data_IF_051053497255
#
_entry.id   IF_051053497255
#
_cell.length_a   1.000
_cell.length_b   1.000
_cell.length_c   1.000
_cell.angle_alpha   90.00
_cell.angle_beta   90.00
_cell.angle_gamma   90.00
#
_symmetry.space_group_name_H-M   'P 1'
#
loop_
_entity.id
_entity.type
_entity.pdbx_description
1 polymer ?
#
# COMPACT_ATOMS: atom_id res chain seq x y z
N UNK A 1 13.32 5.12 29.88
CA UNK A 1 13.34 4.92 28.17
C UNK A 1 13.62 3.63 27.43
N UNK A 2 14.20 2.84 27.95
CA UNK A 2 14.51 0.96 27.46
C UNK A 2 13.12 0.45 27.71
N UNK A 3 12.89 0.72 28.80
CA UNK A 3 10.85 -0.21 28.89
C UNK A 3 10.02 0.34 27.77
N UNK A 4 9.95 1.31 27.40
CA UNK A 4 9.28 2.19 26.49
C UNK A 4 9.29 1.16 25.46
N UNK A 5 10.76 1.99 24.80
CA UNK A 5 11.39 1.60 23.75
C UNK A 5 10.40 -0.01 23.22
N UNK A 6 11.22 -1.04 24.02
CA UNK A 6 10.44 -2.61 23.85
C UNK A 6 8.83 -2.89 23.88
N UNK A 7 8.39 -2.04 24.54
CA UNK A 7 6.88 -2.42 24.41
C UNK A 7 6.37 -1.43 23.41
N UNK A 8 6.60 -0.48 22.90
CA UNK A 8 6.57 -0.37 21.27
C UNK A 8 7.02 -0.89 20.76
N UNK A 9 8.24 -1.66 20.30
CA UNK A 9 8.78 -2.50 19.62
C UNK A 9 7.71 -3.71 19.44
N UNK A 10 7.39 -4.53 20.53
CA UNK A 10 6.24 -5.49 21.06
C UNK A 10 5.06 -5.52 20.19
N UNK A 11 4.28 -4.05 19.95
CA UNK A 11 2.99 -3.62 19.89
C UNK A 11 3.20 -4.18 18.45
N UNK A 12 4.15 -3.50 17.84
CA UNK A 12 4.67 -3.47 16.31
C UNK A 12 4.59 -4.81 15.86
N UNK A 13 5.22 -6.03 16.65
CA UNK A 13 5.71 -7.05 16.05
C UNK A 13 4.06 -7.57 16.13
N UNK A 14 3.34 -7.50 17.16
CA UNK A 14 2.14 -8.34 17.25
C UNK A 14 1.18 -7.84 16.51
N UNK A 15 0.71 -6.05 16.08
CA UNK A 15 0.22 -5.86 15.18
C UNK A 15 0.60 -6.51 13.34
N UNK A 16 2.03 -6.26 13.18
CA UNK A 16 2.23 -7.14 11.56
C UNK A 16 1.70 -8.85 12.13
N UNK A 17 1.90 -9.15 12.94
CA UNK A 17 1.79 -10.86 12.87
C UNK A 17 0.16 -10.88 12.78
N UNK A 18 -1.02 -10.55 13.25
CA UNK A 18 -2.20 -9.87 12.95
C UNK A 18 -2.47 -9.55 11.73
N UNK A 19 -1.77 -8.38 11.46
CA UNK A 19 -2.26 -8.02 9.72
C UNK A 19 -2.03 -8.58 8.26
N UNK A 20 -0.30 -9.39 9.03
CA UNK A 20 -0.16 -10.13 7.34
C UNK A 20 -0.78 -11.16 7.09
N UNK A 21 -1.45 -12.26 8.22
CA UNK A 21 -2.26 -13.11 7.97
C UNK A 21 -3.58 -12.53 7.63
N UNK A 22 -4.33 -11.69 8.15
CA UNK A 22 -5.51 -11.03 8.00
C UNK A 22 -5.44 -10.94 6.36
N UNK A 23 -4.40 -10.04 6.08
CA UNK A 23 -4.38 -9.59 4.27
C UNK A 23 -4.04 -10.91 3.85
N UNK A 24 -3.10 -11.89 3.68
CA UNK A 24 -2.84 -12.90 3.06
C UNK A 24 -3.50 -13.74 3.43
N UNK A 25 -3.92 -14.66 4.08
CA UNK A 25 -5.05 -15.56 4.26
C UNK A 25 -6.09 -15.71 2.97
N UNK A 26 -6.92 -14.68 3.48
CA UNK A 26 -8.13 -14.72 2.55
C UNK A 26 -7.91 -14.74 1.30
N UNK A 27 -6.87 -14.48 0.13
CA UNK A 27 -6.65 -14.98 -0.67
C UNK A 27 -6.55 -15.91 -1.38
N UNK A 28 -5.58 -17.09 -0.33
CA UNK A 28 -5.73 -18.59 -0.32
C UNK A 28 -6.94 -19.30 -0.07
N UNK A 29 -7.84 -18.75 0.60
CA UNK A 29 -8.69 -19.84 1.16
C UNK A 29 -9.49 -19.38 0.61
N UNK A 30 -10.12 -18.18 0.13
CA UNK A 30 -11.75 -18.35 -0.55
C UNK A 30 -12.16 -16.51 -0.80
N UNK A 31 -12.93 -16.41 -2.07
CA UNK A 31 -12.45 -15.31 -2.30
C UNK A 31 -14.01 -14.47 -2.06
N UNK A 32 -14.68 -15.45 -1.30
CA UNK A 32 -16.01 -14.71 -0.22
C UNK A 32 -15.27 -14.32 1.11
N UNK A 33 -14.04 -15.22 1.16
CA UNK A 33 -13.55 -15.04 2.76
C UNK A 33 -12.58 -13.59 2.34
N UNK A 34 -12.13 -12.80 1.12
CA UNK A 34 -11.41 -12.14 0.47
C UNK A 34 -11.78 -11.35 0.68
N UNK A 35 -13.58 -11.39 -0.08
CA UNK A 35 -14.51 -10.12 -0.13
C UNK A 35 -14.84 -9.46 1.35
N UNK A 36 -15.40 -10.25 2.20
CA UNK A 36 -15.64 -10.22 3.57
C UNK A 36 -14.59 -9.44 4.46
N UNK A 37 -12.79 -9.75 4.75
CA UNK A 37 -12.06 -8.65 4.86
C UNK A 37 -11.75 -7.52 4.48
N UNK A 38 -11.93 -7.55 2.94
CA UNK A 38 -11.26 -6.61 2.43
C UNK A 38 -12.81 -5.34 2.70
N UNK A 39 -13.65 -5.66 2.87
CA UNK A 39 -14.97 -4.83 3.27
C UNK A 39 -14.33 -4.32 4.45
N UNK A 40 -14.47 -5.20 5.77
CA UNK A 40 -14.27 -4.57 7.12
C UNK A 40 -12.88 -3.44 6.82
N UNK A 41 -12.33 -3.83 6.07
CA UNK A 41 -10.74 -3.22 5.89
C UNK A 41 -11.54 -1.62 4.93
N UNK A 42 -12.65 -1.65 3.99
CA UNK A 42 -12.68 -0.26 3.58
C UNK A 42 -13.54 0.17 4.49
N UNK A 43 -14.36 -0.22 5.40
CA UNK A 43 -15.09 0.46 6.61
C UNK A 43 -13.82 1.01 7.34
N UNK A 44 -12.97 0.41 7.86
CA UNK A 44 -12.62 1.10 8.90
C UNK A 44 -11.20 2.39 7.90
N UNK A 45 -11.26 2.37 6.71
CA UNK A 45 -10.43 2.90 6.06
C UNK A 45 -11.31 4.16 6.00
N UNK A 46 -12.54 3.99 5.57
CA UNK A 46 -14.12 5.28 5.51
C UNK A 46 -13.91 5.80 7.06
N UNK A 47 -13.99 5.39 8.15
CA UNK A 47 -14.05 5.82 9.43
C UNK A 47 -12.79 6.78 9.98
N UNK A 48 -11.62 6.58 9.82
CA UNK A 48 -10.28 7.11 8.93
C UNK A 48 -10.30 8.54 8.79
N UNK A 49 -10.86 8.42 7.34
CA UNK A 49 -10.98 9.89 6.01
C UNK A 49 -12.19 10.25 6.67
N UNK A 50 -13.57 9.54 7.86
CA UNK A 50 -14.27 10.43 8.12
C UNK A 50 -13.88 11.23 9.29
N UNK A 51 -12.85 10.72 10.23
CA UNK A 51 -12.01 11.58 10.75
C UNK A 51 -11.20 12.93 11.03
N UNK A 52 -10.69 12.42 9.69
CA UNK A 52 -9.47 13.40 8.90
C UNK A 52 -10.44 14.52 8.19
N UNK A 53 -11.67 14.22 7.67
CA UNK A 53 -12.50 15.42 7.20
C UNK A 53 -12.97 16.30 8.32
N UNK A 54 -13.51 15.64 9.66
CA UNK A 54 -13.81 16.86 10.49
C UNK A 54 -13.16 17.82 10.68
N UNK A 55 -11.76 17.55 10.50
CA UNK A 55 -10.38 18.13 10.94
C UNK A 55 -10.21 19.19 9.55
N UNK A 56 -10.38 18.98 8.93
CA UNK A 56 -9.95 19.58 7.66
C UNK A 56 -11.37 20.78 6.86
N UNK A 57 -11.01 21.92 6.74
CA UNK A 57 -11.37 23.45 6.14
C UNK A 57 -11.85 22.33 4.64
N UNK A 58 -11.28 21.92 4.42
CA UNK A 58 -11.57 21.47 2.72
C UNK A 58 -11.86 20.00 2.25
N UNK A 59 -13.49 19.76 3.21
CA UNK A 59 -14.42 18.69 3.52
C UNK A 59 -14.31 18.29 1.86
N UNK A 60 -14.91 18.54 1.00
CA UNK A 60 -14.75 18.46 -0.78
C UNK A 60 -13.66 17.95 -1.36
N UNK A 61 -12.55 17.53 -0.71
CA UNK A 61 -11.29 16.64 -1.11
C UNK A 61 -11.53 15.08 -0.14
N UNK A 62 -12.07 15.14 0.85
CA UNK A 62 -12.44 13.76 1.34
C UNK A 62 -13.38 13.16 1.11
N UNK A 63 -14.77 13.72 0.55
CA UNK A 63 -15.78 13.28 0.23
C UNK A 63 -15.04 12.60 -1.18
N UNK A 64 -14.45 13.36 -1.89
CA UNK A 64 -13.48 12.51 -3.43
C UNK A 64 -12.68 11.71 -3.17
N UNK A 65 -12.04 11.38 -2.20
CA UNK A 65 -11.17 10.28 -1.49
C UNK A 65 -11.90 9.12 -1.05
N UNK A 66 -13.32 9.62 -0.45
CA UNK A 66 -14.36 8.47 0.20
C UNK A 66 -14.70 7.85 -1.37
N UNK A 67 -15.02 8.56 -2.20
CA UNK A 67 -15.65 7.67 -3.28
C UNK A 67 -14.48 6.97 -3.88
N UNK A 68 -13.60 7.92 -4.46
CA UNK A 68 -12.57 6.57 -5.21
C UNK A 68 -11.93 5.62 -3.99
N UNK A 69 -12.27 5.26 -2.56
CA UNK A 69 -11.30 4.33 -2.02
C UNK A 69 -12.46 3.01 -1.73
N UNK A 70 -13.74 3.73 -1.81
CA UNK A 70 -15.22 2.70 -2.17
C UNK A 70 -15.41 1.78 -3.21
N UNK A 71 -14.60 3.05 -4.66
CA UNK A 71 -15.05 2.60 -5.43
C UNK A 71 -13.45 1.24 -6.04
N UNK A 72 -12.18 1.44 -5.60
CA UNK A 72 -11.52 0.78 -5.30
C UNK A 72 -11.15 -0.45 -4.52
N UNK A 73 -12.25 -0.52 -3.41
CA UNK A 73 -12.36 -1.68 -2.88
C UNK A 73 -12.99 -2.41 -3.28
N UNK A 74 -14.77 -1.69 -4.00
CA UNK A 74 -15.17 -2.31 -5.09
C UNK A 74 -14.90 -3.13 -6.11
N UNK A 75 -14.53 -2.93 -6.71
CA UNK A 75 -13.58 -3.58 -7.98
C UNK A 75 -12.39 -4.56 -7.73
N UNK A 76 -11.64 -4.39 -6.96
CA UNK A 76 -10.98 -4.97 -6.47
C UNK A 76 -11.72 -6.64 -5.93
N UNK A 77 -12.98 -6.56 -5.27
CA UNK A 77 -13.58 -7.20 -4.66
C UNK A 77 -14.49 -7.93 -5.61
N UNK A 78 -15.64 -7.43 -6.33
CA UNK A 78 -15.35 -8.25 -7.92
C UNK A 78 -14.63 -8.98 -8.69
N UNK A 79 -13.73 -7.78 -9.00
CA UNK A 79 -12.42 -8.27 -9.89
C UNK A 79 -12.14 -10.22 -9.56
N UNK A 80 -12.11 -10.10 -7.99
CA UNK A 80 -11.38 -11.86 -7.50
C UNK A 80 -12.78 -12.34 -7.04
N UNK A 81 -13.69 -12.14 -6.73
CA UNK A 81 -15.42 -12.77 -6.79
C UNK A 81 -15.45 -13.31 -8.43
N UNK A 82 -15.36 -12.70 -9.44
CA UNK A 82 -15.76 -13.09 -10.72
C UNK A 82 -14.30 -14.31 -11.22
N UNK A 83 -13.19 -14.11 -10.56
CA UNK A 83 -12.20 -15.18 -10.78
C UNK A 83 -11.17 -14.41 -12.31
N UNK A 84 -11.40 -13.47 -12.39
CA UNK A 84 -11.04 -12.25 -13.49
C UNK A 84 -9.59 -12.00 -12.95
N UNK A 85 -9.14 -12.25 -11.71
CA UNK A 85 -7.75 -11.74 -11.41
C UNK A 85 -7.10 -13.17 -10.68
N UNK A 86 -6.29 -13.71 -11.11
CA UNK A 86 -5.49 -15.03 -10.68
C UNK A 86 -4.98 -14.65 -9.19
N UNK A 87 -5.43 -15.32 -8.34
CA UNK A 87 -4.61 -15.65 -7.11
C UNK A 87 -3.09 -15.14 -7.35
N UNK A 88 -2.14 -16.28 -8.07
CA UNK A 88 -0.65 -15.77 -8.59
C UNK A 88 -0.59 -14.19 -8.38
N UNK A 89 -1.22 -13.68 -9.53
CA UNK A 89 -0.73 -12.24 -9.63
C UNK A 89 -1.25 -11.28 -8.62
N UNK A 90 -2.14 -11.49 -7.81
CA UNK A 90 -2.65 -11.00 -6.32
C UNK A 90 -1.55 -11.00 -5.83
N UNK A 91 -1.03 -12.61 -5.42
CA UNK A 91 0.71 -12.41 -4.37
C UNK A 91 1.85 -11.63 -5.33
N UNK A 92 1.89 -12.10 -6.31
CA UNK A 92 3.52 -11.39 -7.07
C UNK A 92 3.15 -9.89 -6.77
N UNK A 93 1.94 -9.02 -7.35
CA UNK A 93 1.54 -8.03 -7.06
C UNK A 93 1.85 -7.29 -5.07
N UNK A 94 1.49 -7.94 -4.65
CA UNK A 94 1.80 -7.36 -3.08
C UNK A 94 3.92 -7.97 -2.57
N UNK A 95 3.66 -8.82 -3.33
CA UNK A 95 5.08 -8.97 -3.43
C UNK A 95 6.16 -7.90 -3.89
N UNK A 96 5.94 -7.90 -4.91
CA UNK A 96 6.21 -6.33 -5.40
C UNK A 96 6.53 -5.17 -4.82
N UNK A 97 5.24 -5.05 -3.96
CA UNK A 97 4.92 -3.37 -3.52
C UNK A 97 5.62 -3.60 -2.06
N UNK A 98 6.03 -4.33 -1.39
CA UNK A 98 6.59 -4.76 0.03
C UNK A 98 8.32 -4.96 -0.45
N UNK A 99 9.14 -5.43 -1.38
CA UNK A 99 10.03 -5.38 -2.34
C UNK A 99 10.15 -3.66 -2.47
N UNK A 100 9.43 -2.76 -3.17
CA UNK A 100 9.54 -1.91 -3.43
C UNK A 100 10.07 -0.73 -2.01
N UNK A 101 8.64 -1.20 -1.05
CA UNK A 101 8.60 -0.15 0.09
C UNK A 101 9.61 -0.46 0.92
N UNK A 102 10.44 -1.92 1.01
CA UNK A 102 11.57 -2.38 1.96
C UNK A 102 13.17 -1.68 1.31
N UNK A 103 13.23 -2.10 0.09
CA UNK A 103 14.30 -1.16 -0.66
C UNK A 103 14.31 0.12 -0.46
N UNK A 104 13.10 1.06 -0.70
CA UNK A 104 12.93 2.06 -0.91
C UNK A 104 13.44 2.84 0.92
N UNK A 105 13.11 2.22 1.74
CA UNK A 105 13.24 2.62 2.98
C UNK A 105 14.64 2.48 3.89
N UNK A 106 15.24 1.30 3.42
CA UNK A 106 16.55 0.85 3.31
C UNK A 106 17.87 1.50 2.70
N UNK A 107 17.14 1.43 1.11
CA UNK A 107 17.98 2.87 0.73
C UNK A 107 18.29 4.32 1.23
N UNK A 108 17.20 4.41 1.39
CA UNK A 108 16.81 6.09 2.07
C UNK A 108 17.30 5.98 3.23
N UNK A 109 17.55 5.76 4.29
CA UNK A 109 17.90 5.22 5.32
C UNK A 109 19.78 5.08 5.14
N UNK A 110 20.13 4.64 4.22
CA UNK A 110 21.49 4.02 4.33
C UNK A 110 22.34 5.12 3.39
N UNK A 111 22.15 5.36 1.84
CA UNK A 111 22.16 6.17 1.64
C UNK A 111 21.97 7.77 1.96
N UNK A 112 20.86 8.27 2.61
CA UNK A 112 20.46 9.56 2.81
C UNK A 112 19.78 10.42 1.48
N UNK A 113 20.57 11.41 1.89
CA UNK A 113 20.49 12.65 0.88
C UNK A 113 18.89 13.93 0.40
N UNK A 114 19.10 14.23 -0.71
CA UNK A 114 17.88 15.29 -0.80
C UNK A 114 16.58 14.64 -0.19
N UNK A 115 15.37 14.82 -0.04
CA UNK A 115 14.14 14.53 0.42
C UNK A 115 13.28 14.85 -0.75
N UNK A 116 12.34 14.14 -0.92
CA UNK A 116 11.71 13.99 -2.13
C UNK A 116 10.55 15.36 -2.24
N UNK A 117 9.98 15.28 -0.71
CA UNK A 117 8.63 15.99 -0.38
C UNK A 117 8.76 16.25 1.26
N UNK A 118 10.05 17.41 1.37
CA UNK A 118 9.65 17.41 2.94
C UNK A 118 8.70 17.77 3.95
N UNK A 119 7.70 18.70 3.04
CA UNK A 119 6.16 19.31 3.76
C UNK A 119 5.25 17.81 4.01
N UNK A 120 5.16 17.13 3.00
CA UNK A 120 4.02 15.94 2.78
C UNK A 120 4.46 14.99 3.57
N UNK A 121 6.23 14.48 3.01
CA UNK A 121 6.59 13.46 3.71
C UNK A 121 8.04 13.42 4.27
N UNK A 122 8.47 14.13 4.68
CA UNK A 122 9.65 13.76 5.81
C UNK A 122 10.53 12.74 5.49
N UNK A 123 10.04 11.91 5.94
CA UNK A 123 10.93 10.39 5.17
C UNK A 123 11.70 9.80 4.10
N UNK A 124 10.67 9.96 2.81
CA UNK A 124 11.13 9.97 1.39
C UNK A 124 12.39 10.73 0.79
N UNK A 125 13.25 9.60 0.54
CA UNK A 125 14.30 10.19 0.01
C UNK A 125 14.38 10.33 -1.45
N UNK A 126 15.18 11.40 -2.52
CA UNK A 126 15.51 10.67 -4.08
C UNK A 126 16.24 9.17 -3.90
N UNK A 127 17.39 9.13 -3.02
CA UNK A 127 18.27 7.69 -3.31
C UNK A 127 17.64 6.75 -3.07
N UNK A 128 16.33 6.64 -1.83
CA UNK A 128 15.42 5.48 -1.54
C UNK A 128 14.57 5.21 -2.55
N UNK A 129 13.89 6.31 -3.33
CA UNK A 129 12.76 6.27 -4.48
C UNK A 129 14.00 5.52 -5.30
N UNK A 130 15.20 5.74 -5.98
CA UNK A 130 16.46 5.03 -6.77
C UNK A 130 16.50 3.64 -6.75
N UNK A 131 16.82 3.03 -5.35
CA UNK A 131 17.35 2.19 -4.97
C UNK A 131 15.96 1.44 -4.63
N UNK A 132 14.71 2.00 -4.41
CA UNK A 132 13.88 1.31 -4.40
C UNK A 132 13.45 0.57 -6.17
N UNK A 133 13.12 1.50 -6.62
CA UNK A 133 13.35 1.29 -8.16
C UNK A 133 14.36 0.32 -8.93
N UNK A 134 15.44 0.23 -9.04
CA UNK A 134 16.39 0.24 -9.15
C UNK A 134 16.18 -1.99 -8.28
N UNK A 135 16.48 -2.17 -7.10
CA UNK A 135 16.57 -3.15 -6.90
C UNK A 135 15.30 -4.03 -6.89
N UNK A 136 13.84 -3.78 -6.82
CA UNK A 136 12.96 -4.30 -7.15
C UNK A 136 12.76 -4.80 -8.65
N UNK A 137 13.11 -4.40 -9.89
CA UNK A 137 13.58 -4.69 -10.95
C UNK A 137 14.53 -5.58 -11.21
N UNK A 138 15.28 -5.61 -10.49
CA UNK A 138 16.76 -6.25 -10.53
C UNK A 138 15.86 -7.48 -9.91
N UNK A 139 15.53 -7.69 -8.62
CA UNK A 139 14.35 -8.75 -8.02
C UNK A 139 14.08 -9.00 -8.99
N UNK A 140 13.07 -8.94 -9.79
CA UNK A 140 12.02 -9.56 -10.71
C UNK A 140 12.92 -9.87 -12.04
N UNK A 141 13.81 -9.55 -12.40
CA UNK A 141 15.09 -9.92 -13.46
C UNK A 141 15.43 -11.42 -13.14
N UNK A 142 16.08 -11.40 -11.42
CA UNK A 142 16.66 -12.56 -11.16
C UNK A 142 15.46 -13.62 -11.29
N UNK A 143 14.71 -13.28 -10.99
CA UNK A 143 13.05 -14.40 -10.47
C UNK A 143 12.79 -15.27 -11.98
N UNK A 144 12.51 -13.84 -12.94
CA UNK A 144 12.55 -14.22 -14.37
C UNK A 144 13.58 -15.35 -14.74
N UNK A 145 15.03 -14.80 -14.70
CA UNK A 145 16.30 -16.14 -14.97
C UNK A 145 16.16 -17.53 -14.91
N UNK A 146 16.09 -17.43 -12.89
CA UNK A 146 15.57 -18.05 -12.36
C UNK A 146 14.96 -19.54 -12.59
N UNK A 147 13.33 -18.84 -13.14
CA UNK A 147 12.30 -19.84 -13.41
C UNK A 147 12.48 -19.94 -15.53
N UNK A 148 13.59 -19.16 -15.96
CA UNK A 148 13.76 -19.39 -17.15
C UNK A 148 12.48 -18.96 -18.07
N UNK A 149 12.26 -18.10 -17.61
CA UNK A 149 10.98 -17.39 -18.49
C UNK A 149 11.16 -15.95 -18.32
N UNK A 150 11.17 -15.41 -19.66
CA UNK A 150 11.80 -13.97 -19.64
C UNK A 150 10.43 -13.45 -20.20
N UNK A 151 10.08 -12.60 -19.72
CA UNK A 151 8.79 -11.38 -20.02
C UNK A 151 9.17 -10.42 -19.95
N UNK A 152 8.89 -9.16 -21.21
CA UNK A 152 9.62 -8.22 -21.13
C UNK A 152 8.05 -7.49 -19.97
N UNK A 153 6.87 -8.12 -20.62
CA UNK A 153 6.02 -7.22 -20.00
C UNK A 153 5.87 -7.43 -18.18
N UNK A 154 6.32 -8.46 -17.57
CA UNK A 154 6.27 -8.57 -16.42
C UNK A 154 7.36 -7.28 -15.90
N UNK A 155 8.09 -7.21 -16.76
CA UNK A 155 9.12 -5.97 -16.08
C UNK A 155 8.22 -4.81 -16.49
N UNK A 156 7.34 -4.14 -17.28
CA UNK A 156 6.49 -2.94 -17.84
C UNK A 156 5.64 -3.36 -16.83
N UNK A 157 5.10 -4.01 -16.11
CA UNK A 157 4.29 -4.65 -15.15
C UNK A 157 4.35 -3.99 -13.92
N UNK A 158 5.85 -4.76 -13.72
CA UNK A 158 6.32 -4.49 -12.40
C UNK A 158 6.71 -2.94 -12.20
N UNK A 159 7.05 -2.15 -13.36
CA UNK A 159 7.47 -0.61 -12.99
C UNK A 159 5.97 0.32 -12.70
N UNK A 160 4.63 -0.26 -13.30
CA UNK A 160 3.57 0.41 -13.29
C UNK A 160 3.10 0.35 -11.64
N UNK A 161 3.47 -0.96 -11.27
CA UNK A 161 3.28 -1.47 -9.89
C UNK A 161 3.86 -0.51 -8.87
N UNK A 162 5.20 -0.50 -9.14
CA UNK A 162 5.73 0.97 -8.63
C UNK A 162 5.49 2.22 -8.81
N UNK A 163 5.30 2.76 -10.01
CA UNK A 163 4.57 3.91 -9.83
C UNK A 163 3.35 4.54 -9.29
N UNK A 164 2.26 3.16 -9.14
CA UNK A 164 0.81 3.30 -8.63
C UNK A 164 0.97 3.14 -7.07
N UNK A 165 2.32 2.32 -6.92
CA UNK A 165 2.80 2.39 -4.98
C UNK A 165 2.92 3.82 -4.79
N UNK A 166 3.99 3.95 -5.34
CA UNK A 166 3.86 5.30 -5.10
C UNK A 166 3.41 6.26 -4.59
N UNK A 167 2.56 6.69 -5.82
CA UNK A 167 1.46 7.83 -5.81
C UNK A 167 0.30 7.34 -4.63
N UNK A 168 -0.01 6.23 -4.88
CA UNK A 168 -1.33 5.95 -3.44
C UNK A 168 -0.33 6.37 -2.19
N UNK A 169 0.49 6.15 -1.50
CA UNK A 169 1.50 6.87 -0.61
C UNK A 169 1.11 8.06 -0.77
N UNK A 170 1.57 8.73 -1.19
CA UNK A 170 1.95 9.92 -1.79
C UNK A 170 0.15 10.74 -1.59
N UNK A 171 -0.58 10.65 -2.28
CA UNK A 171 -1.87 10.94 -1.89
C UNK A 171 -2.28 10.31 -0.37
N UNK A 172 -2.25 9.41 0.20
CA UNK A 172 -2.59 9.44 1.77
C UNK A 172 -1.83 10.07 2.37
N UNK A 173 -0.71 10.76 1.74
CA UNK A 173 0.43 11.32 2.80
C UNK A 173 -0.22 12.96 2.72
N UNK A 174 -0.57 13.79 1.56
CA UNK A 174 -1.49 14.61 1.47
C UNK A 174 -2.37 14.99 1.99
N UNK A 175 -3.65 13.86 2.08
CA UNK A 175 -5.14 13.91 2.93
C UNK A 175 -4.40 14.07 4.01
N UNK A 176 -3.38 13.15 4.89
CA UNK A 176 -3.00 13.48 6.20
C UNK A 176 -2.67 14.93 6.47
N UNK A 177 -1.51 15.64 5.64
CA UNK A 177 -1.24 16.39 6.00
C UNK A 177 -2.14 18.31 5.69
N UNK A 178 -3.17 17.60 4.96
CA UNK A 178 -4.07 19.17 4.50
C UNK A 178 -5.29 18.84 6.25
N UNK A 179 -5.13 17.84 6.50
CA UNK A 179 -6.34 17.59 8.20
C UNK A 179 -5.11 17.86 9.17
N UNK A 180 -3.86 17.84 9.00
CA UNK A 180 -2.81 17.90 10.20
C UNK A 180 -2.85 16.93 10.75
N UNK A 181 -2.79 15.74 10.69
CA UNK A 181 -2.11 14.53 11.06
C UNK A 181 -1.14 14.14 10.24
N UNK A 182 -0.52 13.09 11.34
CA UNK A 182 0.67 12.48 10.94
C UNK A 182 0.17 11.24 11.02
N UNK A 183 -0.22 10.34 11.35
CA UNK A 183 -0.78 9.33 11.15
C UNK A 183 -2.52 9.19 10.86
N UNK A 184 -2.96 8.40 10.40
CA UNK A 184 -4.88 8.29 9.56
C UNK A 184 -5.47 8.41 10.66
N UNK A 185 -5.29 7.57 11.82
CA UNK A 185 -5.69 6.61 13.14
C UNK A 185 -4.75 5.94 14.06
N UNK A 186 -5.43 5.18 14.88
CA UNK A 186 -4.23 4.36 15.69
C UNK A 186 -5.28 3.04 16.05
N UNK A 187 -5.80 2.43 14.94
CA UNK A 187 -6.19 1.52 15.12
C UNK A 187 -5.02 0.22 15.39
N UNK A 188 -4.12 0.42 14.47
CA UNK A 188 -2.89 -0.33 14.57
C UNK A 188 -1.72 -0.08 15.50
N UNK A 189 -1.54 -0.78 16.93
CA UNK A 189 -0.77 -0.41 17.93
C UNK A 189 0.52 0.02 17.73
N UNK A 190 1.15 1.22 17.41
CA UNK A 190 2.61 1.54 17.08
C UNK A 190 3.14 1.53 15.65
N UNK A 191 1.68 1.56 15.03
CA UNK A 191 1.93 1.22 13.61
C UNK A 191 0.78 2.64 12.97
N UNK A 192 0.15 3.21 13.82
CA UNK A 192 -1.09 4.22 13.13
C UNK A 192 -1.99 3.74 12.16
N UNK A 193 -2.81 4.13 11.80
CA UNK A 193 -4.35 3.65 11.04
C UNK A 193 -3.93 2.78 9.67
N UNK A 194 -4.73 1.81 9.49
CA UNK A 194 -5.44 1.02 8.46
C UNK A 194 -4.87 1.48 7.20
N UNK A 195 -5.25 2.57 7.02
CA UNK A 195 -4.75 3.68 5.56
C UNK A 195 -3.20 3.34 5.18
N UNK A 196 -2.47 3.26 6.68
CA UNK A 196 -1.18 3.72 6.47
C UNK A 196 -0.58 2.70 6.26
N UNK A 197 -0.96 1.57 5.91
CA UNK A 197 -0.98 0.13 5.71
C UNK A 197 -1.13 -0.34 4.40
N UNK A 198 -2.11 0.09 3.76
CA UNK A 198 -2.66 -0.27 2.56
C UNK A 198 -2.81 1.17 1.58
N UNK A 199 -2.50 2.41 2.11
CA UNK A 199 -1.79 3.35 0.97
C UNK A 199 -1.33 3.11 -0.41
N UNK A 200 -0.31 2.59 -0.70
CA UNK A 200 0.12 1.87 -1.36
C UNK A 200 -0.42 0.96 -2.33
N UNK A 201 -0.92 -0.23 -1.64
CA UNK A 201 -2.00 -0.59 -2.07
C UNK A 201 -3.25 -0.18 -2.95
N UNK A 202 -3.67 0.64 -2.19
CA UNK A 202 -4.90 1.48 -3.04
C UNK A 202 -4.53 2.13 -3.68
N UNK A 203 -3.17 2.79 -4.81
CA UNK A 203 -3.18 2.85 -5.73
C UNK A 203 -2.67 1.80 -6.78
N UNK A 204 -2.21 0.79 -6.59
CA UNK A 204 -2.09 -0.54 -7.46
C UNK A 204 -3.32 -1.09 -8.07
N UNK A 205 -4.43 -0.82 -6.39
CA UNK A 205 -5.97 -1.96 -6.72
C UNK A 205 -6.19 -0.55 -7.99
N UNK A 206 -6.39 0.75 -7.67
CA UNK A 206 -6.84 1.44 -8.52
C UNK A 206 -6.30 1.01 -10.18
N UNK A 207 -5.21 1.13 -10.17
CA UNK A 207 -4.53 0.48 -11.10
C UNK A 207 -5.03 -0.39 -11.90
N UNK A 208 -5.10 -1.24 -11.52
CA UNK A 208 -5.27 -3.03 -11.78
C UNK A 208 -6.47 -3.01 -12.40
N UNK A 209 -7.50 -2.54 -11.22
CA UNK A 209 -9.06 -2.33 -11.59
C UNK A 209 -9.28 -1.36 -13.05
N UNK A 210 -8.33 -0.11 -13.29
CA UNK A 210 -8.63 0.44 -14.61
C UNK A 210 -7.81 -0.29 -15.79
N UNK A 211 -7.21 -1.08 -15.57
CA UNK A 211 -6.76 -2.03 -16.64
C UNK A 211 -7.83 -2.96 -16.89
N UNK A 212 -8.60 -3.88 -16.03
CA UNK A 212 -9.32 -4.90 -16.45
C UNK A 212 -10.49 -4.09 -17.17
N UNK A 213 -10.65 -2.83 -17.15
CA UNK A 213 -12.08 -1.85 -17.41
C UNK A 213 -12.08 -2.05 -19.04
N UNK A 214 -10.81 -1.97 -19.20
CA UNK A 214 -10.21 -1.97 -20.99
C UNK A 214 -9.83 -3.13 -21.38
N UNK A 215 -9.72 -4.17 -21.05
CA UNK A 215 -9.52 -5.33 -21.47
C UNK A 215 -11.04 -6.49 -20.88
#
# INVERSE_FOLDING_TARGET
MKNLFNQELTFRILSLIVFVPLMLVPIVISNYLLAFVYMLFNSIIINEILLMKTNSKNKKIYNFALIIITYIFFIFITLNITESISTKIVIKVIIIIWLFDTFSYVGGKVIGGKKLMPIISSGKTVSGLATGVILTLISVLIYQITNNEFEIILILFTFSIIIFSFLGDLIASILKRISYFKDSGSIMPGHGGLLDRLDSFLGVFLFLGTLKIFT
#
